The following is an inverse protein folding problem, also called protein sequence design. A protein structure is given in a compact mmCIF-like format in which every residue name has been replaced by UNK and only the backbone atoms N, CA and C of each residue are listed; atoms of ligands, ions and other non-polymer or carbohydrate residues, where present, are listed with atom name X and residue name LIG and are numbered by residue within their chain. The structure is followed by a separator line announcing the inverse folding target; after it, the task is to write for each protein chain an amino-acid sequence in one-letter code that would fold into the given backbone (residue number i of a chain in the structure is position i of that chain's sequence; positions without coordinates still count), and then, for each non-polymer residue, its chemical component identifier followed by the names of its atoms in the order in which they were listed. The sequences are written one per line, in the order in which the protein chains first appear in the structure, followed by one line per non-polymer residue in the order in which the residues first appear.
data_IF_470233185065
#
_entry.id   IF_470233185065
#
_cell.length_a   1.000
_cell.length_b   1.000
_cell.length_c   1.000
_cell.angle_alpha   90.00
_cell.angle_beta   90.00
_cell.angle_gamma   90.00
#
_symmetry.space_group_name_H-M   'P 1'
#
loop_
_entity.id
_entity.type
_entity.pdbx_description
1 polymer ?
#
# COMPACT_ATOMS: atom_id res chain seq x y z
N UNK A 1 -79.16 -45.13 -19.59
CA UNK A 1 -77.78 -45.31 -18.43
C UNK A 1 -76.62 -44.22 -19.25
N UNK A 2 -77.39 -44.02 -20.62
CA UNK A 2 -75.98 -43.15 -21.51
C UNK A 2 -75.51 -41.98 -20.27
N UNK A 3 -76.34 -41.30 -20.19
CA UNK A 3 -76.03 -39.59 -19.19
C UNK A 3 -75.19 -39.70 -18.45
N UNK A 4 -75.46 -41.33 -17.31
CA UNK A 4 -74.68 -40.98 -16.57
C UNK A 4 -73.29 -41.46 -16.57
N UNK A 5 -72.98 -42.00 -17.72
CA UNK A 5 -71.66 -42.38 -18.19
C UNK A 5 -71.22 -41.26 -18.42
N UNK A 6 -71.74 -40.39 -19.66
CA UNK A 6 -71.57 -39.08 -20.17
C UNK A 6 -71.37 -38.02 -18.91
N UNK A 7 -71.54 -38.10 -18.42
CA UNK A 7 -71.99 -37.13 -16.53
C UNK A 7 -70.33 -37.57 -15.83
N UNK A 8 -69.79 -38.77 -15.92
CA UNK A 8 -68.76 -39.19 -15.10
C UNK A 8 -67.48 -39.32 -16.16
N UNK A 9 -67.90 -39.73 -17.48
CA UNK A 9 -66.59 -39.02 -18.28
C UNK A 9 -66.24 -37.48 -18.53
N UNK A 10 -66.89 -36.36 -17.80
CA UNK A 10 -67.29 -35.36 -17.99
C UNK A 10 -66.43 -34.93 -17.02
N UNK A 11 -67.37 -35.29 -15.78
CA UNK A 11 -66.27 -34.90 -14.57
C UNK A 11 -64.89 -35.59 -14.01
N UNK A 12 -64.31 -36.67 -15.24
CA UNK A 12 -63.33 -36.76 -14.88
C UNK A 12 -62.31 -36.09 -15.49
N UNK A 13 -62.52 -35.68 -16.96
CA UNK A 13 -62.00 -34.99 -17.83
C UNK A 13 -61.65 -33.32 -16.93
N UNK A 14 -62.98 -32.97 -16.13
CA UNK A 14 -62.48 -32.00 -15.63
C UNK A 14 -61.49 -31.69 -14.42
N UNK A 15 -61.62 -33.17 -13.68
CA UNK A 15 -60.94 -33.31 -12.66
C UNK A 15 -59.25 -33.32 -12.82
N UNK A 16 -59.11 -34.24 -13.83
CA UNK A 16 -57.81 -34.05 -14.47
C UNK A 16 -57.26 -32.87 -15.13
N UNK A 17 -58.34 -32.05 -16.03
CA UNK A 17 -57.57 -30.60 -15.64
C UNK A 17 -57.45 -29.69 -14.75
N UNK A 18 -58.59 -30.05 -13.77
CA UNK A 18 -57.82 -29.24 -12.42
C UNK A 18 -56.80 -29.25 -12.22
N UNK A 19 -56.08 -31.01 -11.79
CA UNK A 19 -55.15 -31.31 -11.32
C UNK A 19 -53.89 -31.16 -12.07
N UNK A 20 -54.13 -31.22 -13.45
CA UNK A 20 -53.28 -30.67 -14.77
C UNK A 20 -52.82 -28.88 -14.32
N UNK A 21 -53.71 -28.34 -14.07
CA UNK A 21 -53.69 -26.92 -13.90
C UNK A 21 -53.53 -26.30 -12.22
N UNK A 22 -53.21 -27.57 -11.53
CA UNK A 22 -52.70 -27.43 -9.88
C UNK A 22 -50.86 -27.95 -9.89
N UNK A 23 -50.83 -28.97 -10.90
CA UNK A 23 -49.55 -28.84 -11.00
C UNK A 23 -48.84 -28.17 -12.11
N UNK A 24 -49.25 -27.43 -12.52
CA UNK A 24 -49.08 -26.40 -13.95
C UNK A 24 -48.65 -24.76 -12.85
N UNK A 25 -49.70 -25.06 -11.77
CA UNK A 25 -49.12 -23.44 -11.06
C UNK A 25 -48.35 -23.94 -9.92
N UNK A 26 -48.10 -25.37 -9.46
CA UNK A 26 -46.70 -25.57 -8.66
C UNK A 26 -45.65 -25.68 -9.13
N UNK A 27 -45.57 -25.82 -10.12
CA UNK A 27 -44.26 -25.78 -10.96
C UNK A 27 -43.94 -23.90 -11.18
N UNK A 28 -45.22 -23.17 -11.70
CA UNK A 28 -44.75 -21.69 -12.28
C UNK A 28 -44.23 -21.03 -10.41
N UNK A 29 -45.02 -21.33 -9.30
CA UNK A 29 -44.73 -21.15 -7.92
C UNK A 29 -43.22 -21.84 -7.73
N UNK A 30 -42.72 -23.05 -8.02
CA UNK A 30 -41.02 -22.78 -7.86
C UNK A 30 -40.20 -22.18 -8.68
N UNK A 31 -40.86 -22.35 -10.07
CA UNK A 31 -39.99 -21.25 -10.76
C UNK A 31 -40.42 -20.11 -10.26
N UNK A 32 -41.17 -19.24 -10.05
CA UNK A 32 -40.83 -17.99 -9.24
C UNK A 32 -40.20 -17.84 -8.45
N UNK A 33 -40.77 -18.77 -7.50
CA UNK A 33 -38.98 -18.96 -5.98
C UNK A 33 -38.01 -18.95 -6.37
N UNK A 34 -37.48 -19.32 -7.62
CA UNK A 34 -36.40 -19.74 -8.23
C UNK A 34 -36.15 -18.69 -8.88
N UNK A 35 -36.50 -17.63 -9.73
CA UNK A 35 -36.67 -16.47 -10.27
C UNK A 35 -36.15 -15.45 -9.27
N UNK A 36 -36.54 -15.40 -7.79
CA UNK A 36 -36.85 -14.54 -6.86
C UNK A 36 -35.18 -14.57 -6.40
N UNK A 37 -34.67 -15.57 -6.06
CA UNK A 37 -33.95 -15.82 -5.68
C UNK A 37 -32.79 -15.38 -6.03
N UNK A 38 -32.83 -16.05 -7.56
CA UNK A 38 -31.54 -15.24 -8.97
C UNK A 38 -31.85 -14.15 -8.38
N UNK A 39 -32.51 -12.85 -9.12
CA UNK A 39 -32.83 -11.55 -8.97
C UNK A 39 -32.07 -10.95 -8.01
N UNK A 40 -32.40 -11.64 -6.52
CA UNK A 40 -31.60 -11.20 -5.24
C UNK A 40 -29.61 -11.28 -5.26
N UNK A 41 -29.58 -12.60 -5.95
CA UNK A 41 -28.48 -13.00 -5.81
C UNK A 41 -27.67 -11.95 -7.00
N UNK A 42 -28.39 -11.48 -8.40
CA UNK A 42 -27.59 -11.06 -9.06
C UNK A 42 -27.48 -9.56 -9.14
N UNK A 43 -28.66 -8.73 -8.09
CA UNK A 43 -29.29 -7.42 -7.72
C UNK A 43 -27.73 -7.56 -6.45
N UNK A 44 -27.39 -8.61 -5.52
CA UNK A 44 -26.19 -8.66 -4.88
C UNK A 44 -24.80 -8.16 -5.44
N UNK A 45 -24.59 -8.90 -6.26
CA UNK A 45 -23.86 -8.90 -7.14
C UNK A 45 -23.37 -7.85 -7.85
N UNK A 46 -24.33 -7.41 -8.34
CA UNK A 46 -24.14 -6.20 -8.94
C UNK A 46 -23.88 -4.80 -7.99
N UNK A 47 -24.41 -4.95 -6.68
CA UNK A 47 -23.93 -3.73 -5.73
C UNK A 47 -22.48 -4.27 -5.49
N UNK A 48 -21.98 -5.22 -5.64
CA UNK A 48 -20.94 -5.62 -4.96
C UNK A 48 -19.45 -5.32 -6.22
N UNK A 49 -20.25 -5.33 -7.44
CA UNK A 49 -19.70 -4.60 -8.57
C UNK A 49 -19.08 -3.19 -8.46
N UNK A 50 -20.29 -2.52 -8.17
CA UNK A 50 -20.90 -1.18 -8.06
C UNK A 50 -19.95 -0.87 -6.66
N UNK A 51 -19.96 -1.33 -5.36
CA UNK A 51 -18.71 -1.13 -4.75
C UNK A 51 -17.55 -1.26 -5.37
N UNK A 52 -17.20 -2.21 -6.28
CA UNK A 52 -15.37 -2.05 -6.41
C UNK A 52 -15.39 -1.28 -7.35
N UNK A 53 -16.13 -0.46 -8.51
CA UNK A 53 -15.77 0.54 -8.89
C UNK A 53 -16.03 1.87 -8.12
N UNK A 54 -16.53 2.18 -7.08
CA UNK A 54 -16.37 2.81 -6.13
C UNK A 54 -15.21 2.99 -5.45
N UNK A 55 -14.56 1.53 -4.97
CA UNK A 55 -13.24 1.37 -4.27
C UNK A 55 -12.41 2.03 -5.11
N UNK A 56 -11.89 2.16 -6.31
CA UNK A 56 -11.86 2.85 -7.36
C UNK A 56 -11.51 4.29 -7.68
N UNK A 57 -12.94 4.55 -7.78
CA UNK A 57 -13.13 6.44 -7.14
C UNK A 57 -12.35 6.71 -5.90
N UNK A 58 -12.57 5.89 -4.87
CA UNK A 58 -12.01 6.44 -3.51
C UNK A 58 -10.73 6.52 -3.52
N UNK A 59 -9.73 5.58 -4.15
CA UNK A 59 -8.63 5.39 -4.59
C UNK A 59 -8.06 7.04 -4.98
N UNK A 60 -8.61 7.24 -6.16
CA UNK A 60 -8.55 8.30 -6.59
C UNK A 60 -9.05 10.08 -5.76
N UNK A 61 -9.81 9.77 -4.87
CA UNK A 61 -9.92 10.92 -3.63
C UNK A 61 -9.36 11.22 -3.06
N UNK A 62 -8.35 10.10 -2.53
CA UNK A 62 -7.25 9.86 -1.44
C UNK A 62 -8.09 9.37 -0.10
N UNK A 63 -9.64 9.25 -0.25
CA UNK A 63 -10.30 8.64 0.86
C UNK A 63 -9.76 7.30 1.41
N UNK A 64 -8.65 6.78 1.89
CA UNK A 64 -8.02 5.65 2.34
C UNK A 64 -8.81 4.72 3.04
N UNK A 65 -9.26 5.22 3.86
CA UNK A 65 -10.08 4.77 4.88
C UNK A 65 -11.03 3.98 4.96
N UNK A 66 -11.92 4.73 4.03
CA UNK A 66 -13.16 4.88 3.66
C UNK A 66 -12.99 3.27 2.61
N UNK A 67 -12.51 3.38 1.59
CA UNK A 67 -11.65 2.42 0.28
C UNK A 67 -11.54 0.83 0.99
N UNK A 68 -10.59 0.98 2.31
CA UNK A 68 -10.70 -0.09 3.32
C UNK A 68 -11.74 -0.61 3.92
N UNK A 69 -12.67 0.22 4.45
CA UNK A 69 -13.79 -0.12 4.63
C UNK A 69 -15.09 -1.07 3.85
N UNK A 70 -15.19 -0.41 3.01
CA UNK A 70 -16.11 -1.18 1.62
C UNK A 70 -15.19 -2.15 1.10
N UNK A 71 -13.83 -1.99 1.15
CA UNK A 71 -13.15 -3.58 0.64
C UNK A 71 -13.57 -4.31 1.78
N UNK A 72 -13.46 -4.09 2.72
CA UNK A 72 -13.48 -5.23 4.26
C UNK A 72 -15.30 -5.74 3.59
N UNK A 73 -16.38 -4.87 4.00
CA UNK A 73 -17.21 -5.23 3.42
C UNK A 73 -17.57 -6.02 2.39
N UNK A 74 -17.23 -5.51 1.44
CA UNK A 74 -17.38 -6.35 -0.01
C UNK A 74 -17.04 -7.46 0.39
N UNK A 75 -15.80 -7.97 0.85
CA UNK A 75 -15.20 -9.35 0.93
C UNK A 75 -16.09 -9.90 1.73
N UNK A 76 -16.57 -9.96 3.07
CA UNK A 76 -17.44 -10.72 4.22
C UNK A 76 -18.89 -10.61 3.24
N UNK A 77 -19.31 -10.41 2.21
CA UNK A 77 -20.42 -10.56 1.24
C UNK A 77 -19.99 -11.79 0.41
N UNK A 78 -18.61 -11.45 -0.57
CA UNK A 78 -18.42 -12.60 -1.13
C UNK A 78 -18.11 -13.84 -0.24
N UNK A 79 -17.73 -13.94 0.90
CA UNK A 79 -17.80 -15.13 1.40
C UNK A 79 -18.20 -15.96 1.66
N UNK A 80 -19.85 -15.26 1.46
CA UNK A 80 -20.94 -15.85 1.65
C UNK A 80 -21.78 -16.60 0.31
N UNK A 81 -20.81 -16.40 -0.71
CA UNK A 81 -21.32 -16.61 -2.00
C UNK A 81 -19.80 -17.48 -2.95
N UNK A 82 -18.99 -17.92 -2.12
CA UNK A 82 -17.51 -18.63 -2.58
C UNK A 82 -18.07 -19.94 -3.24
N UNK A 83 -19.27 -20.63 -3.56
CA UNK A 83 -19.86 -21.85 -4.45
C UNK A 83 -20.08 -21.44 -5.60
N UNK A 84 -19.99 -20.26 -6.07
CA UNK A 84 -20.23 -19.87 -7.87
C UNK A 84 -19.03 -19.35 -8.60
N UNK A 85 -19.00 -19.57 -9.79
CA UNK A 85 -17.71 -19.48 -9.99
C UNK A 85 -17.52 -17.53 -11.08
N UNK A 86 -18.77 -17.31 -10.68
CA UNK A 86 -18.99 -15.71 -11.10
C UNK A 86 -18.28 -14.66 -9.62
N UNK A 87 -18.51 -15.53 -8.26
CA UNK A 87 -17.95 -14.82 -7.40
C UNK A 87 -16.45 -15.50 -7.08
N UNK A 88 -15.62 -16.00 -7.89
CA UNK A 88 -13.97 -16.07 -8.32
C UNK A 88 -13.69 -14.99 -9.39
N UNK A 89 -14.15 -14.60 -10.26
CA UNK A 89 -14.01 -13.67 -10.81
C UNK A 89 -13.54 -12.11 -9.74
N UNK A 90 -15.04 -12.07 -9.21
CA UNK A 90 -15.31 -10.90 -8.53
C UNK A 90 -14.13 -10.51 -6.99
N UNK A 91 -13.68 -11.87 -6.71
CA UNK A 91 -12.66 -12.18 -5.88
C UNK A 91 -11.52 -11.74 -6.38
N UNK A 92 -10.86 -12.12 -7.71
CA UNK A 92 -9.67 -11.49 -8.35
C UNK A 92 -9.70 -10.12 -8.10
N UNK A 93 -11.11 -9.34 -8.67
CA UNK A 93 -11.14 -7.93 -8.97
C UNK A 93 -10.99 -7.73 -7.66
N UNK A 94 -11.42 -8.20 -6.40
CA UNK A 94 -11.38 -7.05 -5.16
C UNK A 94 -9.95 -7.03 -4.79
N UNK A 95 -9.18 -8.55 -4.97
CA UNK A 95 -7.42 -8.46 -4.95
C UNK A 95 -6.98 -7.36 -5.58
N UNK A 96 -7.20 -7.52 -6.40
CA UNK A 96 -6.48 -6.67 -7.57
C UNK A 96 -7.14 -4.81 -6.78
N UNK A 97 -8.40 -4.28 -6.62
CA UNK A 97 -8.47 -3.50 -5.79
C UNK A 97 -7.97 -2.97 -4.18
N UNK A 98 -7.57 -4.35 -3.37
CA UNK A 98 -6.98 -4.56 -2.27
C UNK A 98 -4.98 -3.70 -2.60
N UNK A 99 -4.63 -4.37 -3.72
CA UNK A 99 -3.60 -4.06 -4.17
C UNK A 99 -3.26 -2.83 -4.67
N UNK A 100 -4.12 -2.39 -4.92
CA UNK A 100 -4.04 -0.70 -5.54
C UNK A 100 -4.10 -0.13 -3.99
N UNK A 101 -4.85 -0.36 -3.06
CA UNK A 101 -5.00 0.38 -1.88
C UNK A 101 -3.49 0.27 -1.39
N UNK A 102 -3.02 -0.64 -1.40
CA UNK A 102 -1.37 -0.96 -0.76
C UNK A 102 -0.36 -0.45 -1.57
N UNK A 103 -0.59 -0.33 -2.97
CA UNK A 103 0.44 0.47 -3.71
C UNK A 103 0.23 2.04 -3.48
N UNK A 104 -1.14 2.35 -2.84
CA UNK A 104 -0.88 3.91 -2.94
C UNK A 104 -0.86 4.50 -1.51
N UNK A 105 -1.02 3.13 -0.65
CA UNK A 105 -0.55 3.52 1.02
C UNK A 105 1.72 3.41 0.88
N UNK A 106 1.66 2.73 -0.06
CA UNK A 106 3.49 2.62 -0.10
C UNK A 106 3.60 4.29 -0.94
N UNK A 107 2.93 4.49 -1.68
CA UNK A 107 3.38 5.81 -2.41
C UNK A 107 3.48 7.17 -1.82
N UNK A 108 2.79 7.03 -0.24
CA UNK A 108 2.87 8.20 1.00
C UNK A 108 3.37 7.97 1.43
N UNK A 109 3.66 6.62 2.47
CA UNK A 109 4.81 6.12 2.95
C UNK A 109 6.23 6.73 2.46
N UNK A 110 6.30 5.96 1.33
CA UNK A 110 7.61 6.83 0.84
C UNK A 110 7.70 8.40 0.27
N UNK A 111 6.28 9.01 0.48
CA UNK A 111 6.79 10.57 0.20
C UNK A 111 6.79 11.21 1.75
N UNK A 112 6.60 10.58 2.80
CA UNK A 112 6.53 11.05 4.32
C UNK A 112 8.03 10.29 4.88
N UNK A 113 8.65 9.55 3.94
CA UNK A 113 10.58 8.96 4.41
C UNK A 113 10.91 10.49 3.56
N UNK A 114 10.66 11.06 2.65
CA UNK A 114 11.06 12.35 2.04
C UNK A 114 11.22 13.20 2.57
N UNK A 115 9.96 13.72 3.25
CA UNK A 115 9.27 14.83 3.69
C UNK A 115 8.53 14.57 4.61
N UNK A 116 8.94 14.79 6.14
CA UNK A 116 7.25 14.01 6.85
C UNK A 116 6.25 15.29 6.82
N UNK A 117 5.00 14.90 6.52
CA UNK A 117 4.04 15.73 6.29
C UNK A 117 2.99 15.13 7.42
N UNK A 118 3.03 15.49 8.56
CA UNK A 118 2.01 15.22 9.79
C UNK A 118 0.50 14.76 9.08
N UNK A 119 -0.26 15.29 8.31
CA UNK A 119 -1.58 15.21 7.74
C UNK A 119 -1.54 14.01 7.07
N UNK A 120 -0.70 13.95 6.35
CA UNK A 120 -0.65 12.62 5.49
C UNK A 120 -0.44 11.53 6.72
N UNK A 121 0.54 11.37 7.07
CA UNK A 121 1.25 10.18 8.15
C UNK A 121 0.03 9.76 8.65
N UNK A 122 -0.91 10.84 9.53
CA UNK A 122 -2.08 10.30 10.00
C UNK A 122 -2.88 9.64 9.28
N UNK A 123 -3.17 10.14 7.95
CA UNK A 123 -4.21 9.10 7.40
C UNK A 123 -3.93 8.17 6.96
N UNK A 124 -2.32 7.54 7.08
CA UNK A 124 -2.01 6.29 6.29
C UNK A 124 -2.09 5.65 7.88
N UNK A 125 -1.69 5.81 8.88
CA UNK A 125 -1.57 5.36 10.35
C UNK A 125 -3.06 4.76 10.36
N UNK A 126 -4.11 5.80 10.38
CA UNK A 126 -5.58 5.16 10.55
C UNK A 126 -5.96 4.00 9.74
N UNK A 127 -5.72 4.00 8.38
CA UNK A 127 -5.86 3.36 7.76
C UNK A 127 -4.99 1.93 7.72
N UNK A 128 -3.81 1.54 8.55
CA UNK A 128 -3.33 0.74 8.99
C UNK A 128 -3.41 -0.05 10.43
N UNK A 129 -3.99 0.91 10.97
CA UNK A 129 -4.57 0.24 12.28
C UNK A 129 -5.91 -0.52 11.78
N UNK A 130 -6.22 -0.18 11.02
CA UNK A 130 -7.72 -0.48 10.48
C UNK A 130 -7.35 -1.82 9.77
N UNK A 131 -6.39 -2.01 8.90
CA UNK A 131 -5.60 -3.13 8.20
C UNK A 131 -5.26 -3.98 9.47
N UNK A 132 -4.97 -4.29 11.15
CA UNK A 132 -4.65 -4.85 12.12
C UNK A 132 -3.61 -5.36 11.96
N UNK A 133 -2.43 -4.49 11.14
CA UNK A 133 -1.59 -5.63 11.01
C UNK A 133 0.01 -4.59 11.57
N UNK A 134 0.35 -5.01 12.80
CA UNK A 134 1.13 -3.29 13.47
C UNK A 134 2.47 -3.91 12.57
N UNK A 135 3.04 -4.94 12.50
CA UNK A 135 4.09 -5.64 11.78
C UNK A 135 4.81 -5.20 10.54
N UNK A 136 3.56 -5.33 9.73
CA UNK A 136 3.71 -4.65 8.47
C UNK A 136 4.20 -3.39 8.50
N UNK A 137 3.31 -2.40 9.29
CA UNK A 137 3.83 -0.95 9.01
C UNK A 137 5.10 -0.91 9.72
N UNK A 138 5.91 -1.66 10.42
CA UNK A 138 6.92 -1.34 11.27
C UNK A 138 8.20 -1.50 10.05
N UNK A 139 7.74 -2.74 9.18
CA UNK A 139 8.60 -3.13 8.21
C UNK A 139 8.59 -2.65 6.92
N UNK A 140 7.69 -2.12 7.00
CA UNK A 140 6.93 -1.56 5.59
C UNK A 140 7.87 -0.13 5.85
N UNK A 141 8.23 0.37 7.17
CA UNK A 141 8.75 1.79 6.90
C UNK A 141 10.00 1.74 7.10
N UNK A 142 10.68 0.60 7.97
CA UNK A 142 12.08 0.25 7.60
C UNK A 142 12.78 0.11 6.46
N UNK A 143 11.63 -0.68 5.53
CA UNK A 143 11.80 -1.11 3.90
C UNK A 143 11.78 0.26 3.30
N UNK A 144 11.02 1.19 3.42
CA UNK A 144 10.53 2.20 2.75
C UNK A 144 12.06 3.21 3.35
N UNK A 145 12.32 3.59 4.34
CA UNK A 145 13.29 4.61 5.13
C UNK A 145 14.59 3.67 4.12
N UNK A 146 14.74 2.50 4.05
CA UNK A 146 16.30 2.19 3.29
C UNK A 146 16.17 2.14 1.72
N UNK A 147 15.16 2.10 1.31
CA UNK A 147 14.87 2.27 -0.39
C UNK A 147 14.98 3.30 -0.39
N UNK A 148 14.65 4.52 -0.02
CA UNK A 148 14.30 5.98 0.03
C UNK A 148 16.30 6.50 -0.08
N UNK A 149 17.02 5.69 0.55
CA UNK A 149 18.45 6.38 0.52
C UNK A 149 18.75 5.48 -0.43
N UNK A 150 18.54 4.56 -0.64
CA UNK A 150 19.21 3.92 -2.28
C UNK A 150 18.78 4.77 -3.36
N UNK A 151 17.56 4.98 -3.16
CA UNK A 151 16.88 5.80 -4.49
C UNK A 151 17.91 7.67 -4.31
N UNK A 152 17.73 8.22 -3.55
CA UNK A 152 18.62 9.04 -3.33
C UNK A 152 19.77 9.19 -3.85
N UNK A 153 20.58 8.53 -2.94
CA UNK A 153 22.11 8.16 -3.03
C UNK A 153 22.45 7.52 -5.31
N UNK A 154 21.64 6.99 -5.60
CA UNK A 154 21.74 6.68 -7.32
C UNK A 154 21.07 8.00 -7.73
N UNK A 155 20.27 8.14 -7.55
CA UNK A 155 19.65 9.65 -7.94
C UNK A 155 20.81 11.04 -8.15
N UNK A 156 21.43 11.47 -6.95
CA UNK A 156 21.98 11.84 -6.73
C UNK A 156 23.55 11.73 -8.00
N UNK A 157 24.19 10.31 -7.85
CA UNK A 157 24.82 9.64 -8.72
C UNK A 157 24.92 10.11 -10.01
N UNK A 158 23.56 10.03 -10.85
CA UNK A 158 22.51 9.89 -12.28
C UNK A 158 23.00 11.28 -12.34
N UNK A 159 22.55 12.17 -11.39
CA UNK A 159 22.42 13.78 -11.91
C UNK A 159 24.35 14.34 -12.20
N UNK A 160 24.88 13.92 -11.38
CA UNK A 160 26.18 13.85 -11.39
C UNK A 160 27.11 13.41 -12.83
N UNK A 161 26.57 12.25 -12.90
CA UNK A 161 27.51 11.57 -14.12
C UNK A 161 26.53 12.52 -15.58
N UNK A 162 25.62 12.73 -15.35
CA UNK A 162 24.86 13.30 -16.52
C UNK A 162 25.36 14.89 -16.77
N UNK A 163 25.69 15.66 -15.38
CA UNK A 163 26.40 16.57 -15.38
C UNK A 163 28.05 16.71 -16.39
N UNK A 164 28.47 15.31 -15.92
CA UNK A 164 29.86 14.81 -16.51
C UNK A 164 29.50 14.65 -18.03
N UNK A 165 28.75 13.87 -18.61
CA UNK A 165 28.24 13.45 -19.61
C UNK A 165 27.85 14.85 -21.09
N UNK A 166 27.64 15.72 -20.22
CA UNK A 166 27.10 16.92 -21.57
C UNK A 166 28.03 17.28 -22.52
N UNK A 167 29.15 16.56 -22.73
CA UNK A 167 29.83 17.48 -24.06
C UNK A 167 29.27 16.24 -25.47
N UNK A 168 27.97 15.06 -25.00
CA UNK A 168 27.73 14.18 -25.97
C UNK A 168 26.21 14.07 -25.18
N UNK A 169 25.51 14.95 -25.78
CA UNK A 169 23.39 14.82 -26.01
C UNK A 169 23.05 13.26 -26.02
N UNK A 170 23.55 12.65 -27.33
CA UNK A 170 22.99 11.37 -27.83
C UNK A 170 23.10 10.01 -26.73
N UNK A 171 24.38 10.14 -25.99
CA UNK A 171 24.26 8.58 -25.21
C UNK A 171 22.99 8.27 -24.19
N UNK A 172 22.63 9.62 -23.72
CA UNK A 172 21.01 9.77 -22.65
C UNK A 172 20.03 8.73 -22.77
N UNK A 173 20.07 8.40 -23.78
CA UNK A 173 18.72 7.39 -23.47
C UNK A 173 18.55 6.35 -23.03
N UNK A 174 19.03 5.30 -22.73
CA UNK A 174 18.92 3.96 -22.55
C UNK A 174 19.97 3.32 -21.33
N UNK A 175 20.93 4.20 -20.74
CA UNK A 175 21.42 3.26 -19.90
C UNK A 175 20.68 2.50 -19.10
N UNK A 176 20.67 1.11 -18.47
CA UNK A 176 20.05 0.47 -18.00
C UNK A 176 20.43 0.79 -16.10
N UNK A 177 19.49 0.66 -15.28
CA UNK A 177 20.25 0.87 -13.97
C UNK A 177 21.64 0.39 -13.30
N UNK A 178 22.58 1.28 -13.52
CA UNK A 178 23.97 0.57 -13.51
C UNK A 178 24.53 0.80 -12.12
N UNK A 179 24.91 -0.12 -11.49
CA UNK A 179 25.49 -0.75 -10.39
C UNK A 179 26.04 0.71 -9.39
N UNK A 180 25.47 0.92 -8.33
CA UNK A 180 26.07 1.89 -7.59
C UNK A 180 27.63 1.91 -7.77
N UNK A 181 28.12 0.80 -7.46
CA UNK A 181 29.91 0.74 -7.64
C UNK A 181 30.11 1.31 -9.09
N UNK A 182 29.44 0.91 -10.02
CA UNK A 182 29.74 1.36 -12.06
C UNK A 182 29.73 3.03 -11.82
N UNK A 183 28.50 3.65 -10.92
CA UNK A 183 27.85 4.74 -11.13
C UNK A 183 29.13 5.99 -9.93
N UNK A 184 29.94 5.03 -9.23
CA UNK A 184 30.86 5.76 -8.61
C UNK A 184 32.07 5.65 -9.18
N UNK A 185 32.99 4.94 -10.14
CA UNK A 185 33.76 4.78 -10.26
C UNK A 185 33.89 5.86 -11.86
N UNK A 186 32.25 5.91 -12.19
CA UNK A 186 32.66 7.58 -13.80
C UNK A 186 32.39 8.80 -12.81
N UNK A 187 32.75 8.86 -11.68
CA UNK A 187 32.87 10.37 -11.09
C UNK A 187 33.88 11.24 -11.09
N UNK A 188 34.56 11.79 -11.55
CA UNK A 188 35.19 13.01 -11.82
C UNK A 188 35.68 13.32 -10.57
N UNK A 189 36.99 13.59 -10.05
CA UNK A 189 37.34 14.00 -9.01
C UNK A 189 36.87 15.71 -8.61
N UNK A 190 37.10 16.29 -9.05
CA UNK A 190 36.18 17.50 -9.42
C UNK A 190 34.99 17.59 -8.97
N UNK A 191 33.86 16.50 -8.64
CA UNK A 191 32.72 16.30 -8.61
C UNK A 191 32.26 15.61 -7.34
N UNK A 192 33.50 15.01 -7.11
CA UNK A 192 33.02 14.01 -5.65
C UNK A 192 32.88 15.06 -4.34
N UNK A 193 33.62 15.91 -3.56
CA UNK A 193 33.08 17.21 -2.87
C UNK A 193 31.67 17.67 -2.97
N UNK A 194 30.83 18.21 -4.42
CA UNK A 194 30.05 18.48 -4.36
C UNK A 194 28.76 17.27 -4.36
N UNK A 195 28.96 16.46 -4.71
CA UNK A 195 28.18 14.54 -4.70
C UNK A 195 28.32 14.34 -3.43
N UNK A 196 29.26 14.08 -2.76
CA UNK A 196 29.29 14.02 -1.58
C UNK A 196 28.34 15.00 -0.53
N UNK A 197 28.62 16.25 -0.73
CA UNK A 197 27.86 17.46 -0.06
C UNK A 197 26.47 17.17 0.07
N UNK A 198 25.89 17.00 -1.10
CA UNK A 198 24.51 16.41 -1.65
C UNK A 198 23.88 15.28 -0.93
N UNK A 199 24.92 14.47 -0.82
CA UNK A 199 24.55 13.09 -0.55
C UNK A 199 24.04 13.15 0.92
N UNK A 200 25.41 13.90 1.68
CA UNK A 200 25.17 13.68 2.97
C UNK A 200 23.74 14.82 3.65
N UNK A 201 23.62 15.90 2.80
CA UNK A 201 22.41 16.29 2.99
C UNK A 201 21.01 15.83 2.64
N UNK A 202 20.99 14.56 1.78
CA UNK A 202 19.82 13.82 1.72
C UNK A 202 19.88 13.30 2.95
N UNK A 203 20.64 12.53 3.18
CA UNK A 203 20.68 11.77 3.98
C UNK A 203 20.52 11.80 5.71
N UNK A 204 20.50 13.95 5.78
CA UNK A 204 20.12 14.67 6.91
C UNK A 204 18.66 14.48 6.59
N UNK A 205 18.83 14.76 5.61
CA UNK A 205 16.74 14.97 5.47
C UNK A 205 16.28 13.59 5.91
N UNK A 206 16.53 12.61 5.59
CA UNK A 206 15.92 11.22 5.37
C UNK A 206 16.16 11.20 6.85
N UNK A 207 16.96 11.28 7.63
CA UNK A 207 17.12 11.12 9.38
C UNK A 207 16.40 11.73 9.77
N UNK A 208 15.84 13.05 9.28
CA UNK A 208 14.45 14.41 10.19
C UNK A 208 13.32 14.04 9.82
N UNK A 209 12.97 13.29 8.57
CA UNK A 209 11.44 12.70 8.82
C UNK A 209 11.99 11.12 9.72
N UNK A 210 12.46 10.36 9.70
CA UNK A 210 12.77 9.06 10.99
C UNK A 210 12.50 9.43 11.78
N UNK A 211 13.27 10.58 12.47
CA UNK A 211 13.23 11.13 13.95
C UNK A 211 11.70 11.62 13.99
N UNK A 212 10.97 12.54 13.45
CA UNK A 212 10.16 13.16 13.57
C UNK A 212 8.77 12.06 13.60
N UNK A 213 8.86 10.92 12.92
CA UNK A 213 7.88 9.78 12.88
C UNK A 213 8.21 9.14 14.37
N UNK A 214 9.79 8.90 14.87
CA UNK A 214 10.18 8.36 15.93
C UNK A 214 9.44 9.31 17.55
N UNK A 215 9.51 10.60 17.07
CA UNK A 215 8.56 11.45 18.03
C UNK A 215 7.17 11.52 17.72
N UNK A 216 6.94 11.16 17.02
CA UNK A 216 4.45 11.36 16.74
C UNK A 216 4.68 10.30 17.16
N UNK A 217 5.36 8.77 17.12
CA UNK A 217 4.98 8.08 17.91
C UNK A 217 4.96 7.81 19.65
N UNK A 218 6.07 8.07 19.78
CA UNK A 218 6.33 8.44 20.90
C UNK A 218 5.84 9.69 22.00
N UNK A 219 5.10 10.71 21.06
CA UNK A 219 3.85 11.31 21.42
C UNK A 219 2.60 11.02 21.90
N UNK A 220 2.56 10.12 20.52
CA UNK A 220 0.97 9.51 20.80
C UNK A 220 0.73 8.66 21.65
N UNK A 221 1.85 7.66 21.95
CA UNK A 221 1.61 6.82 22.79
C UNK A 221 1.41 7.83 24.67
N UNK A 222 1.67 9.24 24.60
CA UNK A 222 1.66 10.10 25.78
C UNK A 222 0.24 10.47 25.96
N UNK A 223 -0.18 10.64 25.00
CA UNK A 223 -1.55 11.34 25.08
C UNK A 223 -2.45 10.27 25.00
N UNK A 224 -2.38 8.88 24.21
CA UNK A 224 -2.81 7.91 24.53
C UNK A 224 -3.26 7.67 26.02
N UNK A 225 -1.93 7.75 26.85
CA UNK A 225 -1.60 7.13 28.79
C UNK A 225 -2.60 8.45 29.05
N UNK A 226 -2.19 9.49 29.06
CA UNK A 226 -2.84 10.49 29.82
C UNK A 226 -4.83 10.73 29.50
N UNK A 227 -5.31 10.03 28.84
CA UNK A 227 -6.42 9.71 28.33
C UNK A 227 -7.12 11.36 27.86
N UNK A 228 -6.22 12.23 26.93
CA UNK A 228 -6.04 13.63 26.37
C UNK A 228 -6.47 13.33 24.93
N UNK A 229 -6.68 12.36 24.17
CA UNK A 229 -6.70 11.69 22.71
C UNK A 229 -8.52 12.77 22.32
N UNK A 230 -8.08 13.78 22.08
CA UNK A 230 -9.31 14.55 21.51
C UNK A 230 -9.42 14.22 20.38
N UNK A 231 -9.19 13.54 19.72
CA UNK A 231 -9.16 13.11 18.03
C UNK A 231 -10.66 12.63 17.43
N UNK A 232 -11.25 14.01 17.12
CA UNK A 232 -13.02 14.00 16.00
C UNK A 232 -11.89 13.64 15.05
N UNK A 233 -12.18 12.07 14.30
CA UNK A 233 -12.03 12.13 12.42
C UNK A 233 -13.56 12.71 12.27
N UNK A 234 -13.19 13.79 11.32
CA UNK A 234 -14.54 14.23 10.20
C UNK A 234 -14.85 13.38 9.42
N UNK A 235 -14.45 12.15 9.24
CA UNK A 235 -14.67 11.36 8.61
C UNK A 235 -15.67 9.78 9.31
N UNK A 236 -16.80 10.08 9.04
CA UNK A 236 -17.70 9.52 9.45
C UNK A 236 -17.81 7.78 8.89
N UNK A 237 -16.73 7.16 9.79
CA UNK A 237 -16.43 5.47 9.09
C UNK A 237 -16.51 5.03 10.79
N UNK A 238 -17.54 3.96 11.41
CA UNK A 238 -17.65 3.05 12.53
C UNK A 238 -16.38 2.85 12.65
N UNK A 239 -15.68 3.02 13.91
CA UNK A 239 -14.49 2.28 13.84
C UNK A 239 -14.27 0.54 14.30
N UNK A 240 -13.48 -0.03 13.65
CA UNK A 240 -13.28 -1.50 13.83
C UNK A 240 -13.46 -1.75 14.81
N UNK A 241 -14.57 -2.86 14.99
CA UNK A 241 -14.66 -3.46 16.30
C UNK A 241 -13.54 -4.93 17.16
N UNK A 242 -12.43 -4.39 16.72
CA UNK A 242 -11.27 -5.23 17.20
C UNK A 242 -9.92 -3.83 18.18
N UNK A 243 -9.94 -2.58 17.79
CA UNK A 243 -9.41 -2.09 18.52
C UNK A 243 -10.39 -0.47 19.30
N UNK A 244 -11.16 -0.67 20.14
CA UNK A 244 -11.80 0.02 20.94
C UNK A 244 -11.10 -0.08 22.31
N UNK A 245 -9.60 -1.03 22.34
CA UNK A 245 -9.21 -0.95 23.59
C UNK A 245 -7.94 0.11 23.42
N UNK A 246 -7.31 1.18 24.25
CA UNK A 246 -6.64 2.03 24.04
C UNK A 246 -5.16 1.32 24.69
N UNK A 247 -5.54 0.26 25.41
CA UNK A 247 -4.36 -0.70 25.98
C UNK A 247 -3.73 -1.14 24.20
N UNK A 248 -4.53 -1.23 23.58
CA UNK A 248 -3.70 -1.91 22.79
C UNK A 248 -3.72 -0.91 21.56
N UNK A 249 -3.89 0.43 21.23
CA UNK A 249 -3.32 1.36 20.51
C UNK A 249 -2.18 1.92 21.27
N UNK A 250 -1.77 1.66 22.34
CA UNK A 250 -0.52 2.00 23.17
C UNK A 250 0.63 1.27 22.46
N UNK A 251 0.03 -0.30 22.95
CA UNK A 251 0.85 -1.37 22.79
C UNK A 251 0.83 -1.43 20.76
N UNK A 252 0.07 -1.12 20.17
CA UNK A 252 0.70 -1.23 18.77
C UNK A 252 2.03 0.32 18.51
N UNK A 253 1.85 1.61 19.23
CA UNK A 253 2.72 2.37 19.04
C UNK A 253 3.67 2.16 19.75
N UNK A 254 4.09 1.74 20.96
CA UNK A 254 5.62 0.83 21.67
C UNK A 254 6.16 0.20 20.76
N UNK A 255 5.34 -0.75 19.82
CA UNK A 255 5.98 -1.97 19.46
C UNK A 255 6.60 -1.37 17.83
N UNK A 256 5.89 0.02 17.14
CA UNK A 256 6.80 0.81 16.60
C UNK A 256 7.63 1.36 17.06
N UNK A 257 7.55 1.96 17.88
CA UNK A 257 9.09 2.58 18.16
C UNK A 257 9.83 1.84 18.68
N UNK A 258 9.99 0.32 18.71
CA UNK A 258 11.05 -0.46 19.41
C UNK A 258 11.42 -0.50 18.33
N UNK A 259 10.96 -1.41 17.01
CA UNK A 259 11.41 -1.75 16.11
C UNK A 259 11.97 -0.80 15.30
N UNK A 260 11.58 0.42 15.61
CA UNK A 260 12.17 2.04 14.21
C UNK A 260 13.56 1.70 15.33
N UNK A 261 13.82 1.88 16.60
CA UNK A 261 14.61 1.72 17.27
C UNK A 261 15.95 0.79 16.74
N UNK A 262 15.42 -0.43 16.88
CA UNK A 262 15.95 -1.33 16.17
C UNK A 262 17.30 -0.82 14.68
N UNK A 263 15.80 -0.19 14.17
CA UNK A 263 16.35 -0.30 12.46
C UNK A 263 17.00 1.16 12.73
N UNK A 264 17.09 1.80 13.29
CA UNK A 264 18.20 2.65 13.26
C UNK A 264 19.82 2.31 13.22
N UNK A 265 19.79 1.29 13.57
CA UNK A 265 21.73 0.54 12.99
C UNK A 265 21.45 0.13 11.57
N UNK A 266 20.49 -0.46 11.20
CA UNK A 266 20.29 -0.82 9.98
C UNK A 266 20.67 0.62 8.46
N UNK A 267 19.66 1.31 9.23
CA UNK A 267 19.93 2.51 8.33
C UNK A 267 21.44 3.32 8.26
N UNK A 268 22.09 3.82 9.53
CA UNK A 268 23.29 3.95 9.48
C UNK A 268 24.40 3.02 9.10
N UNK A 269 24.07 1.67 8.83
CA UNK A 269 24.68 0.88 8.00
C UNK A 269 24.82 1.27 6.46
N UNK A 270 23.60 1.14 6.15
CA UNK A 270 23.59 1.78 5.11
C UNK A 270 23.63 3.10 4.49
N UNK A 271 23.85 3.44 5.18
CA UNK A 271 24.37 5.00 5.07
C UNK A 271 26.03 5.02 4.84
N UNK A 272 26.56 4.62 5.83
CA UNK A 272 28.32 4.50 5.81
C UNK A 272 28.56 3.44 5.01
N UNK A 273 27.87 2.29 4.50
CA UNK A 273 28.18 1.73 2.79
C UNK A 273 27.98 2.29 2.19
N UNK A 274 27.38 3.13 1.81
CA UNK A 274 27.56 3.87 0.38
C UNK A 274 28.07 4.82 0.62
N UNK A 275 28.70 5.90 1.69
CA UNK A 275 29.87 6.63 1.74
C UNK A 275 30.74 5.90 1.18
N UNK A 276 31.26 4.95 2.08
CA UNK A 276 32.63 4.29 1.84
C UNK A 276 32.72 3.37 0.56
N UNK A 277 31.66 3.05 -0.30
CA UNK A 277 31.79 2.94 -1.85
C UNK A 277 31.94 3.94 -2.83
N UNK A 278 31.68 5.26 -2.31
CA UNK A 278 31.88 6.56 -3.32
C UNK A 278 33.19 6.71 -2.67
N UNK A 279 34.10 7.20 -1.30
CA UNK A 279 35.51 7.16 -1.26
C UNK A 279 36.10 6.22 -1.46
N UNK A 280 35.99 4.29 -1.53
CA UNK A 280 36.39 3.81 -2.43
C UNK A 280 36.62 3.86 -3.77
N UNK A 281 35.81 4.41 -4.71
CA UNK A 281 36.20 4.72 -5.96
C UNK A 281 36.28 5.72 -6.21
N UNK A 282 36.88 6.68 -5.71
CA UNK A 282 37.23 7.94 -5.46
C UNK A 282 38.82 7.30 -5.20
N UNK A 283 39.42 6.55 -4.27
CA UNK A 283 40.38 6.10 -4.14
C UNK A 283 41.09 5.58 -5.82
N UNK A 284 40.48 4.85 -6.00
CA UNK A 284 40.78 4.14 -7.04
C UNK A 284 41.28 4.78 -8.31
N UNK A 285 40.08 5.75 -8.78
CA UNK A 285 40.25 7.05 -9.62
C UNK A 285 41.45 7.85 -9.15
N UNK A 286 41.57 8.13 -8.43
CA UNK A 286 43.06 9.08 -8.01
C UNK A 286 43.91 8.40 -8.21
N UNK A 287 44.13 7.04 -8.21
CA UNK A 287 45.83 5.96 -8.56
C UNK A 287 46.20 6.70 -9.93
N UNK A 288 44.78 7.10 -11.18
CA UNK A 288 45.66 7.67 -12.07
C UNK A 288 45.48 9.25 -12.46
N UNK A 289 45.55 10.07 -10.90
CA UNK A 289 45.49 11.17 -11.03
C UNK A 289 47.12 11.99 -10.63
N UNK A 290 47.53 13.15 -10.77
CA UNK A 290 48.86 13.79 -10.53
C UNK A 290 48.85 14.27 -9.06
N UNK A 291 49.53 14.49 -8.31
CA UNK A 291 50.36 14.45 -6.61
C UNK A 291 49.44 15.35 -6.17
N UNK A 292 48.90 16.24 -6.62
CA UNK A 292 47.79 17.40 -5.49
C UNK A 292 46.93 17.11 -5.77
N UNK A 293 45.62 15.85 -6.09
CA UNK A 293 44.30 15.71 -5.77
C UNK A 293 44.70 14.57 -4.70
N UNK A 294 46.11 13.99 -4.64
CA UNK A 294 45.87 12.89 -3.30
C UNK A 294 46.07 13.59 -1.89
N UNK A 295 47.08 14.86 -2.11
CA UNK A 295 46.70 15.24 -1.10
C UNK A 295 45.74 16.08 -0.56
N UNK A 296 44.68 16.34 -1.15
CA UNK A 296 43.53 17.31 -0.76
C UNK A 296 42.49 15.83 -0.23
N UNK A 297 42.32 14.93 -1.10
CA UNK A 297 41.78 13.70 -0.05
C UNK A 297 42.41 12.91 0.95
N UNK A 298 43.78 12.72 0.93
CA UNK A 298 44.37 12.45 2.35
C UNK A 298 43.84 13.34 3.68
N UNK A 299 43.62 14.63 3.11
CA UNK A 299 43.40 15.80 4.12
C UNK A 299 41.93 15.67 5.10
N UNK A 300 41.07 14.94 4.14
CA UNK A 300 39.70 14.34 3.71
C UNK A 300 39.74 13.18 4.82
N UNK A 301 40.19 12.18 5.06
CA UNK A 301 40.15 11.26 5.43
C UNK A 301 40.82 10.65 6.93
N UNK A 302 41.67 12.01 7.45
CA UNK A 302 42.60 12.33 8.38
C UNK A 302 41.67 12.75 9.37
N UNK A 303 40.29 13.05 9.30
CA UNK A 303 38.91 13.56 10.43
C UNK A 303 38.44 12.82 10.93
#
# INVERSE_FOLDING_TARGET
MDHCVKVRTQLRIALEGLVYARLRAMENYKRSIQLKLIVKFVERIRTLRDSAQEIDSLIQKDRLKYAVYLHNESSKVLQDFDQFTCSKFLNLKLKDCRLKIDDRLDAILLRNCKEFDLVSYRKVQLVYEWLGSVQTIASQLQMHFVSQITRNTNSILHIYHKKSVTSNPFELIDSPESDFAELCSKLGVDQLVPCLKDLCSSFLQTLRSYLAILDWHSSRRAKLNEGTDEDSDEDSVPAPARHSDVETACAWHLYVVDKLEEGKLILWQEMVNRICSLLSAAKSSCHDAPFEHICFISKLTDG
#
